data_IF_007022167950
#
_entry.id   IF_007022167950
#
_cell.length_a   1.000
_cell.length_b   1.000
_cell.length_c   1.000
_cell.angle_alpha   90.00
_cell.angle_beta   90.00
_cell.angle_gamma   90.00
#
_symmetry.space_group_name_H-M   'P 1'
#
loop_
_entity.id
_entity.type
_entity.pdbx_description
1 polymer ?
#
# COMPACT_ATOMS: atom_id res chain seq x y z
N UNK A 1 17.17 19.68 -8.18
CA UNK A 1 16.55 18.96 -8.76
C UNK A 1 15.21 19.70 -9.02
N UNK A 2 14.96 19.35 -9.78
CA UNK A 2 13.60 19.70 -10.05
C UNK A 2 12.27 19.43 -8.80
N UNK A 3 11.40 20.61 -8.63
CA UNK A 3 10.30 20.20 -7.56
C UNK A 3 9.34 18.98 -8.30
N UNK A 4 9.56 17.51 -7.91
CA UNK A 4 8.04 17.00 -8.35
C UNK A 4 6.87 17.09 -8.09
N UNK A 5 6.85 17.38 -9.15
CA UNK A 5 5.20 17.56 -9.24
C UNK A 5 4.04 16.67 -8.73
N UNK A 6 3.74 17.41 -7.34
CA UNK A 6 2.98 16.87 -6.52
C UNK A 6 1.97 16.23 -7.12
N UNK A 7 1.72 14.65 -7.22
CA UNK A 7 0.61 14.19 -7.66
C UNK A 7 -0.58 14.21 -6.64
N UNK A 8 -1.67 14.92 -7.59
CA UNK A 8 -2.82 15.18 -7.03
C UNK A 8 -3.52 13.66 -7.11
N UNK A 9 -3.99 13.05 -6.07
CA UNK A 9 -5.09 11.49 -6.06
C UNK A 9 -6.17 12.24 -5.74
N UNK A 10 -7.32 12.25 -6.99
CA UNK A 10 -8.45 12.37 -6.79
C UNK A 10 -8.84 11.08 -5.98
N UNK A 11 -9.96 11.50 -4.63
CA UNK A 11 -10.39 10.60 -3.67
C UNK A 11 -12.29 10.26 -3.99
N UNK A 12 -12.61 9.21 -3.81
CA UNK A 12 -14.01 9.24 -4.23
C UNK A 12 -14.97 10.20 -3.18
N UNK A 13 -15.57 10.66 -3.96
CA UNK A 13 -16.59 11.94 -3.00
C UNK A 13 -17.85 11.29 -1.92
N UNK A 14 -18.39 10.04 -2.36
CA UNK A 14 -19.16 9.51 -1.35
C UNK A 14 -18.59 7.78 -1.30
N UNK A 15 -18.92 7.51 -0.03
CA UNK A 15 -18.70 6.17 0.02
C UNK A 15 -19.91 4.97 0.38
N UNK A 16 -20.73 4.16 0.32
CA UNK A 16 -21.83 3.05 0.21
C UNK A 16 -21.52 2.44 1.14
N UNK A 17 -21.38 3.07 3.06
CA UNK A 17 -21.06 1.99 3.80
C UNK A 17 -22.04 0.98 4.35
N UNK A 18 -23.69 1.10 3.72
CA UNK A 18 -24.66 0.12 3.55
C UNK A 18 -24.25 -1.00 2.53
N UNK A 19 -22.93 -1.35 1.63
CA UNK A 19 -22.85 -1.80 0.71
C UNK A 19 -22.18 -3.48 1.23
N UNK A 20 -23.31 -4.42 0.46
CA UNK A 20 -23.03 -5.75 0.78
C UNK A 20 -21.44 -6.11 0.51
N UNK A 21 -21.10 -5.73 -0.45
CA UNK A 21 -20.09 -6.49 -1.37
C UNK A 21 -19.29 -5.12 -1.88
N UNK A 22 -17.96 -5.02 -1.19
CA UNK A 22 -16.85 -4.34 -1.29
C UNK A 22 -17.11 -3.36 -2.81
N UNK A 23 -17.01 -3.80 -3.71
CA UNK A 23 -17.20 -3.37 -5.05
C UNK A 23 -18.41 -2.67 -5.03
N UNK A 24 -19.55 -2.41 -4.26
CA UNK A 24 -20.40 -1.19 -4.14
C UNK A 24 -20.04 -0.55 -3.65
N UNK A 25 -18.84 -0.54 -2.67
CA UNK A 25 -18.53 0.67 -1.74
C UNK A 25 -18.37 1.81 -2.42
N UNK A 26 -18.12 1.88 -4.00
CA UNK A 26 -18.02 3.06 -4.33
C UNK A 26 -18.79 2.78 -5.57
N UNK A 27 -19.41 4.07 -6.01
CA UNK A 27 -19.99 4.30 -7.57
C UNK A 27 -19.11 4.39 -8.54
N UNK A 28 -18.48 3.39 -9.53
CA UNK A 28 -17.31 3.39 -10.10
C UNK A 28 -17.86 4.14 -11.21
N UNK A 29 -19.09 4.00 -11.70
CA UNK A 29 -19.48 4.49 -12.87
C UNK A 29 -19.05 6.72 -12.96
N UNK A 30 -19.71 6.66 -11.16
CA UNK A 30 -20.48 8.35 -11.30
C UNK A 30 -18.82 9.23 -10.39
N UNK A 31 -17.70 8.21 -10.50
CA UNK A 31 -16.55 8.79 -9.70
C UNK A 31 -15.11 8.88 -10.58
N UNK A 32 -14.70 10.18 -10.35
CA UNK A 32 -13.50 10.78 -11.14
C UNK A 32 -12.22 10.36 -10.66
N UNK A 33 -12.19 9.20 -9.71
CA UNK A 33 -10.83 8.29 -9.02
C UNK A 33 -9.62 8.31 -10.01
N UNK A 34 -8.44 8.98 -9.09
CA UNK A 34 -6.89 8.97 -10.00
C UNK A 34 -6.72 7.17 -10.05
N UNK A 35 -6.96 6.67 -11.23
CA UNK A 35 -6.23 5.02 -11.25
C UNK A 35 -4.88 5.21 -10.89
N UNK A 36 -4.66 4.02 -9.75
CA UNK A 36 -3.35 4.34 -8.98
C UNK A 36 -2.71 3.27 -10.58
N UNK A 37 -1.03 3.30 -11.15
CA UNK A 37 -0.43 3.04 -12.26
C UNK A 37 -0.57 1.48 -11.97
N UNK A 38 -1.02 0.99 -11.13
CA UNK A 38 -1.00 -0.69 -11.11
C UNK A 38 -2.15 -1.49 -12.01
N UNK A 39 -3.01 -0.58 -11.72
CA UNK A 39 -4.41 -0.68 -12.74
C UNK A 39 -4.32 -1.05 -14.36
N UNK A 40 -3.41 -2.05 -14.62
CA UNK A 40 -3.14 -2.59 -15.71
C UNK A 40 -4.18 -3.78 -16.22
N UNK A 41 -4.02 -4.64 -17.95
CA UNK A 41 -5.36 -5.17 -17.96
C UNK A 41 -5.68 -6.44 -16.94
N UNK A 42 -4.31 -7.05 -16.58
CA UNK A 42 -4.42 -7.96 -15.21
C UNK A 42 -6.07 -7.74 -14.31
N UNK A 43 -6.85 -6.70 -14.49
CA UNK A 43 -7.62 -6.24 -13.39
C UNK A 43 -8.62 -6.78 -14.21
N UNK A 44 -9.04 -6.57 -15.13
CA UNK A 44 -10.51 -6.68 -16.60
C UNK A 44 -10.02 -7.81 -16.12
N UNK A 45 -8.95 -8.63 -16.74
CA UNK A 45 -8.48 -10.44 -16.52
C UNK A 45 -9.52 -10.84 -15.08
N UNK A 46 -8.61 -10.15 -14.10
CA UNK A 46 -8.94 -10.85 -12.72
C UNK A 46 -10.30 -10.59 -12.08
N UNK A 47 -11.38 -9.79 -12.60
CA UNK A 47 -12.52 -9.19 -11.68
C UNK A 47 -13.50 -10.07 -12.85
N UNK A 48 -13.20 -10.45 -13.99
CA UNK A 48 -13.65 -11.43 -15.33
C UNK A 48 -13.87 -12.93 -14.72
N UNK A 49 -12.27 -13.74 -14.41
CA UNK A 49 -11.91 -14.60 -13.83
C UNK A 49 -12.40 -15.24 -12.61
N UNK A 50 -12.68 -13.86 -11.48
CA UNK A 50 -13.26 -14.12 -10.50
C UNK A 50 -14.82 -14.31 -10.60
N UNK A 51 -15.73 -13.03 -11.54
CA UNK A 51 -17.16 -13.43 -11.79
C UNK A 51 -17.39 -14.66 -12.86
N UNK A 52 -16.29 -15.28 -13.45
CA UNK A 52 -16.59 -16.56 -14.02
C UNK A 52 -16.20 -17.68 -13.26
N UNK A 53 -15.81 -17.52 -11.63
CA UNK A 53 -15.71 -18.80 -11.04
C UNK A 53 -14.13 -19.46 -10.96
N UNK A 54 -13.86 -18.60 -12.61
CA UNK A 54 -12.17 -19.31 -12.90
C UNK A 54 -10.92 -18.93 -12.29
N UNK A 55 -11.00 -17.85 -11.64
CA UNK A 55 -10.15 -17.37 -10.68
C UNK A 55 -9.50 -18.69 -9.44
N UNK A 56 -8.96 -19.56 -9.69
CA UNK A 56 -7.99 -20.27 -8.82
C UNK A 56 -7.23 -18.84 -8.27
N UNK A 57 -7.27 -19.23 -7.01
CA UNK A 57 -6.42 -18.11 -6.34
C UNK A 57 -5.03 -18.53 -6.75
N UNK A 58 -4.05 -17.99 -7.03
CA UNK A 58 -2.65 -18.70 -7.32
C UNK A 58 -2.09 -18.67 -5.95
N UNK A 59 -1.45 -19.47 -5.38
CA UNK A 59 -0.67 -19.75 -3.98
C UNK A 59 0.80 -19.14 -4.16
N UNK A 60 -0.29 -17.83 -3.98
CA UNK A 60 1.27 -17.05 -3.32
C UNK A 60 1.50 -17.87 -2.52
N UNK A 61 2.62 -17.96 -1.69
CA UNK A 61 3.48 -18.73 -0.76
C UNK A 61 2.85 -17.44 0.40
N UNK A 62 1.91 -18.08 1.03
CA UNK A 62 1.05 -17.30 2.39
C UNK A 62 2.65 -17.34 3.50
N UNK A 63 3.27 -18.35 3.27
CA UNK A 63 4.68 -18.25 3.72
C UNK A 63 5.94 -17.82 3.30
N UNK A 64 5.99 -17.30 2.65
CA UNK A 64 6.99 -16.56 2.17
C UNK A 64 8.03 -15.61 2.79
N UNK A 65 8.89 -16.05 3.12
CA UNK A 65 9.58 -14.98 4.30
C UNK A 65 9.76 -13.82 3.93
N UNK A 66 9.16 -13.20 2.69
CA UNK A 66 9.20 -12.16 2.58
C UNK A 66 8.11 -11.19 3.35
N UNK A 67 7.06 -11.96 3.00
CA UNK A 67 5.91 -11.64 3.66
C UNK A 67 6.09 -11.65 5.10
N UNK A 68 6.69 -12.90 5.79
CA UNK A 68 6.51 -12.51 7.51
C UNK A 68 7.49 -11.48 7.67
N UNK A 69 9.07 -11.60 6.80
CA UNK A 69 9.51 -10.16 6.78
C UNK A 69 8.98 -8.78 6.77
N UNK A 70 8.42 -8.57 5.84
CA UNK A 70 7.41 -7.34 6.00
C UNK A 70 6.46 -6.95 7.05
N UNK A 71 5.88 -8.07 7.58
CA UNK A 71 5.17 -8.39 8.51
C UNK A 71 5.74 -7.67 9.92
N UNK A 72 7.03 -8.39 10.16
CA UNK A 72 7.84 -8.09 11.28
C UNK A 72 8.61 -7.21 11.04
N UNK A 73 8.98 -6.12 10.16
CA UNK A 73 9.10 -5.16 10.03
C UNK A 73 7.94 -3.70 10.58
N UNK A 74 7.42 -3.95 9.58
CA UNK A 74 5.85 -2.95 9.97
C UNK A 74 5.46 -3.13 11.49
N UNK A 75 5.06 -4.12 12.23
CA UNK A 75 5.35 -4.18 13.60
C UNK A 75 6.40 -3.87 14.84
N UNK A 76 7.61 -4.12 14.47
CA UNK A 76 8.69 -3.57 14.73
C UNK A 76 9.01 -2.40 14.42
N UNK A 77 8.86 -1.34 13.27
CA UNK A 77 8.43 0.05 12.85
C UNK A 77 7.22 0.75 14.13
N UNK A 78 5.96 0.08 14.29
CA UNK A 78 4.63 -0.01 14.74
C UNK A 78 5.24 0.68 16.25
N UNK A 79 5.89 -0.42 16.87
CA UNK A 79 5.98 -0.67 18.36
C UNK A 79 7.38 0.56 18.46
N UNK A 80 7.99 0.80 17.80
CA UNK A 80 9.04 1.71 18.12
C UNK A 80 8.53 3.14 18.13
N UNK A 81 7.34 3.30 17.18
CA UNK A 81 6.47 4.52 17.48
C UNK A 81 5.39 4.89 18.34
N UNK A 82 4.99 4.10 18.95
CA UNK A 82 4.06 3.82 20.25
C UNK A 82 5.19 4.57 21.67
N UNK A 83 4.88 5.67 21.93
CA UNK A 83 5.36 6.75 23.17
C UNK A 83 6.89 7.50 22.43
N UNK A 84 6.92 9.18 23.06
CA UNK A 84 7.48 9.97 22.51
C UNK A 84 9.24 9.58 22.43
N UNK A 85 9.24 8.74 23.58
CA UNK A 85 11.06 8.31 23.73
C UNK A 85 11.08 7.44 22.60
N UNK A 86 10.64 6.15 22.61
CA UNK A 86 10.58 5.58 21.30
C UNK A 86 10.86 5.90 19.77
N UNK A 87 10.05 7.01 19.74
CA UNK A 87 10.12 7.87 18.00
C UNK A 87 10.97 8.78 18.55
N UNK A 88 11.35 9.33 19.63
CA UNK A 88 12.67 9.89 19.70
C UNK A 88 14.28 9.06 19.00
N UNK A 89 14.26 7.97 20.35
CA UNK A 89 15.15 7.26 19.97
C UNK A 89 15.40 6.33 18.59
N UNK A 90 14.11 6.38 17.60
CA UNK A 90 13.95 6.12 16.79
C UNK A 90 14.85 6.87 15.39
N UNK A 91 14.18 7.96 15.25
CA UNK A 91 15.54 9.31 14.85
C UNK A 91 16.17 9.43 14.90
N UNK A 92 16.83 9.45 15.88
CA UNK A 92 18.26 9.31 16.20
C UNK A 92 19.58 8.61 15.64
N UNK A 93 18.70 6.97 16.05
CA UNK A 93 19.06 5.96 15.12
C UNK A 93 19.27 6.09 13.63
N UNK A 94 18.25 6.37 12.85
CA UNK A 94 18.22 6.31 11.44
C UNK A 94 19.09 7.44 11.14
N UNK A 95 19.38 8.65 11.67
CA UNK A 95 20.20 9.82 11.52
C UNK A 95 21.63 9.45 11.48
N UNK A 96 21.87 8.53 12.64
CA UNK A 96 23.03 8.01 12.51
C UNK A 96 23.40 6.79 11.57
N UNK A 97 22.86 6.06 11.46
CA UNK A 97 22.94 4.95 10.22
C UNK A 97 22.91 5.54 8.68
N UNK A 98 22.42 6.55 8.67
CA UNK A 98 22.38 7.49 7.06
C UNK A 98 23.56 8.16 7.19
N UNK A 99 24.69 8.66 8.24
CA UNK A 99 25.64 9.31 8.44
C UNK A 99 26.87 8.30 8.37
N UNK A 100 26.65 7.27 8.57
CA UNK A 100 27.64 5.99 8.60
C UNK A 100 27.63 5.31 6.63
N UNK A 101 26.65 5.76 6.48
CA UNK A 101 26.60 5.42 4.70
C UNK A 101 27.68 6.31 4.07
N UNK A 102 28.84 5.53 3.62
CA UNK A 102 29.25 6.54 2.45
C UNK A 102 28.96 6.90 1.52
N UNK A 103 29.53 7.91 1.13
CA UNK A 103 29.03 8.80 -0.03
C UNK A 103 29.73 8.46 -1.32
N UNK A 104 28.63 8.39 -1.52
CA UNK A 104 28.78 7.41 -3.28
C UNK A 104 29.01 8.80 -4.57
N UNK A 105 30.41 9.10 -4.80
CA UNK A 105 30.29 9.75 -6.17
C UNK A 105 28.82 9.61 -7.38
#
# INVERSE_FOLDING_TARGET
MPREELRNFKRPSKINFEAQDYVDLINWEKQVITSLQFYGPLQVLIVFKARSGTLTAIPLPCHSQGVEHGINLVTKACEVRIGDENRHKLILNVRKSRQSLPHFD
#
